data_IF_009537650664
#
_entry.id   IF_009537650664
#
_cell.length_a   1.000
_cell.length_b   1.000
_cell.length_c   1.000
_cell.angle_alpha   90.00
_cell.angle_beta   90.00
_cell.angle_gamma   90.00
#
_symmetry.space_group_name_H-M   'P 1'
#
loop_
_entity.id
_entity.type
_entity.pdbx_description
1 polymer ?
#
# COMPACT_ATOMS: atom_id res chain seq x y z
N UNK A 1 9.79 15.72 -23.15
CA UNK A 1 8.77 14.80 -23.46
C UNK A 1 9.83 13.70 -23.38
N UNK A 2 9.32 12.53 -22.14
CA UNK A 2 10.81 11.38 -21.92
C UNK A 2 10.53 10.74 -22.96
N UNK A 3 11.29 9.47 -23.30
CA UNK A 3 10.84 8.40 -24.57
C UNK A 3 9.45 7.93 -23.58
N UNK A 4 9.22 7.64 -21.93
CA UNK A 4 7.77 7.00 -21.41
C UNK A 4 6.86 7.70 -22.09
N UNK A 5 6.75 9.11 -22.00
CA UNK A 5 5.88 10.26 -21.42
C UNK A 5 5.43 9.29 -23.43
N UNK A 6 6.16 9.68 -24.62
CA UNK A 6 5.97 9.28 -26.05
C UNK A 6 5.17 8.03 -26.22
N UNK A 7 5.85 7.23 -25.31
CA UNK A 7 4.94 5.55 -25.50
C UNK A 7 4.29 5.70 -24.73
N UNK A 8 3.66 6.22 -23.44
CA UNK A 8 2.18 6.35 -22.79
C UNK A 8 1.05 7.02 -23.33
N UNK A 9 1.91 8.28 -23.91
CA UNK A 9 0.52 9.31 -25.07
C UNK A 9 0.40 8.64 -26.13
N UNK A 10 0.95 7.84 -26.96
CA UNK A 10 0.98 7.19 -27.89
C UNK A 10 0.13 6.15 -27.78
N UNK A 11 -0.40 5.32 -26.73
CA UNK A 11 -0.94 3.77 -26.18
C UNK A 11 0.17 2.56 -26.80
N UNK A 12 1.55 2.89 -27.06
CA UNK A 12 2.41 2.01 -27.29
C UNK A 12 3.26 0.74 -26.17
N UNK A 13 2.72 -0.23 -26.07
CA UNK A 13 3.13 -1.23 -25.05
C UNK A 13 4.54 -1.74 -25.51
N UNK A 14 5.17 -2.23 -24.95
CA UNK A 14 6.66 -2.73 -25.25
C UNK A 14 6.51 -4.36 -24.56
N UNK A 15 5.48 -4.32 -23.81
CA UNK A 15 5.54 -5.95 -23.11
C UNK A 15 6.55 -5.71 -22.00
N UNK A 16 6.20 -4.85 -21.22
CA UNK A 16 7.70 -5.11 -19.88
C UNK A 16 6.01 -4.84 -19.00
N UNK A 17 6.94 -4.94 -17.45
CA UNK A 17 6.16 -4.47 -16.45
C UNK A 17 6.81 -3.49 -15.46
N UNK A 18 6.01 -3.11 -14.42
CA UNK A 18 7.25 -2.21 -13.28
C UNK A 18 7.00 -3.34 -12.02
N UNK A 19 8.31 -3.43 -11.73
CA UNK A 19 8.77 -4.19 -10.16
C UNK A 19 8.79 -3.09 -9.19
N UNK A 20 7.90 -3.58 -8.34
CA UNK A 20 8.08 -2.76 -6.93
C UNK A 20 9.27 -3.14 -6.12
N UNK A 21 10.60 -2.01 -6.15
CA UNK A 21 11.44 -2.53 -5.61
C UNK A 21 11.48 -1.98 -4.00
N UNK A 22 10.94 -0.41 -3.68
CA UNK A 22 10.95 0.07 -2.49
C UNK A 22 9.06 0.72 -2.67
N UNK A 23 9.34 0.49 -1.38
CA UNK A 23 8.02 1.63 -0.59
C UNK A 23 8.19 2.51 0.06
N UNK A 24 7.81 3.71 0.00
CA UNK A 24 8.23 4.69 1.68
C UNK A 24 6.60 5.81 1.53
N UNK A 25 6.50 6.38 2.62
CA UNK A 25 5.77 7.21 2.82
C UNK A 25 6.53 8.19 2.99
N UNK A 26 5.54 9.28 2.60
CA UNK A 26 6.83 11.02 2.69
C UNK A 26 5.50 12.13 2.69
N UNK A 27 5.90 12.73 3.94
CA UNK A 27 4.68 14.25 3.62
C UNK A 27 5.21 15.60 2.64
N UNK A 28 6.69 15.39 2.04
CA UNK A 28 7.72 15.75 0.81
C UNK A 28 7.86 14.79 0.13
N UNK A 29 7.32 14.74 -0.87
CA UNK A 29 7.89 14.02 -2.03
C UNK A 29 8.98 14.57 -2.53
N UNK A 30 8.95 16.06 -2.91
CA UNK A 30 10.35 16.49 -3.69
C UNK A 30 11.40 16.29 -3.23
N UNK A 31 11.82 16.29 -1.96
CA UNK A 31 13.00 16.35 -0.83
C UNK A 31 13.17 14.79 -0.02
N UNK A 32 12.39 13.51 -0.68
CA UNK A 32 12.42 12.44 -0.18
C UNK A 32 13.61 11.45 -0.97
N UNK A 33 13.53 11.90 -1.85
CA UNK A 33 15.32 11.10 -2.41
C UNK A 33 16.26 11.14 -2.21
N UNK A 34 16.44 12.73 -1.84
CA UNK A 34 17.74 13.48 -1.78
C UNK A 34 18.28 13.81 -0.36
N UNK A 35 17.16 13.71 0.76
CA UNK A 35 17.87 13.62 2.03
C UNK A 35 18.65 12.79 2.74
N UNK A 36 18.49 12.08 1.97
CA UNK A 36 20.02 10.75 2.97
C UNK A 36 19.22 9.41 3.90
N UNK A 37 18.35 10.63 4.35
CA UNK A 37 17.20 9.61 5.53
C UNK A 37 16.77 8.06 4.87
N UNK A 38 17.07 8.26 3.79
CA UNK A 38 15.85 6.54 3.10
C UNK A 38 17.66 6.18 2.25
N UNK A 39 17.77 4.97 3.27
CA UNK A 39 18.60 3.94 2.69
C UNK A 39 18.03 3.44 1.32
N UNK A 40 16.57 3.11 1.68
CA UNK A 40 15.86 1.97 0.63
C UNK A 40 16.07 2.55 -1.07
N UNK A 41 16.08 3.56 -1.59
CA UNK A 41 16.44 4.49 -3.44
C UNK A 41 17.96 4.18 -3.07
N UNK A 42 19.00 4.62 -2.47
CA UNK A 42 20.55 4.42 -2.35
C UNK A 42 20.26 2.70 -2.03
N UNK A 43 20.02 2.05 -1.97
CA UNK A 43 19.65 0.51 -1.83
C UNK A 43 19.61 -0.03 -3.11
N UNK A 44 18.13 0.69 -3.51
CA UNK A 44 17.53 0.16 -5.02
C UNK A 44 18.68 0.41 -6.19
N UNK A 45 19.18 1.82 -6.35
CA UNK A 45 20.39 2.16 -7.37
C UNK A 45 21.53 1.16 -7.02
N UNK A 46 21.69 0.74 -5.90
CA UNK A 46 22.80 0.09 -5.87
C UNK A 46 22.79 -1.82 -5.99
N UNK A 47 21.73 -1.81 -5.99
CA UNK A 47 21.42 -3.54 -6.10
C UNK A 47 20.56 -3.66 -7.70
N UNK A 48 20.25 -2.73 -8.36
CA UNK A 48 20.18 -3.36 -9.24
C UNK A 48 20.42 -2.23 -10.76
N UNK A 49 20.76 -3.30 -11.48
CA UNK A 49 21.95 -3.14 -12.93
C UNK A 49 21.80 -2.07 -13.54
N UNK A 50 21.86 -0.81 -13.33
CA UNK A 50 21.42 0.38 -14.21
C UNK A 50 21.34 0.61 -15.80
N UNK A 51 22.15 -0.76 -16.41
CA UNK A 51 22.37 -0.72 -17.86
C UNK A 51 20.95 -0.84 -18.70
N UNK A 52 20.70 -1.72 -17.86
CA UNK A 52 19.55 -2.88 -18.29
C UNK A 52 18.06 -2.25 -18.54
N UNK A 53 17.75 -1.26 -17.13
CA UNK A 53 16.66 -0.97 -16.34
C UNK A 53 16.38 0.51 -16.05
N UNK A 54 15.36 1.12 -16.24
CA UNK A 54 14.79 2.44 -15.97
C UNK A 54 14.02 2.47 -14.61
N UNK A 55 14.58 3.51 -13.96
CA UNK A 55 13.97 3.64 -12.66
C UNK A 55 12.81 4.45 -12.41
N UNK A 56 12.19 4.19 -11.82
CA UNK A 56 10.94 5.06 -11.69
C UNK A 56 10.67 5.64 -10.40
N UNK A 57 9.96 6.71 -9.82
CA UNK A 57 9.41 7.09 -8.55
C UNK A 57 8.22 7.86 -8.75
N UNK A 58 7.50 6.97 -7.94
CA UNK A 58 5.93 7.14 -8.12
C UNK A 58 5.05 8.04 -6.97
N UNK A 59 4.79 9.09 -6.88
CA UNK A 59 3.65 9.77 -6.14
C UNK A 59 2.41 9.61 -5.59
N UNK A 60 1.80 8.45 -5.12
CA UNK A 60 0.55 8.18 -5.21
C UNK A 60 0.08 8.52 -4.00
N UNK A 61 -1.21 9.39 -4.61
CA UNK A 61 -2.07 9.85 -3.36
C UNK A 61 -3.38 9.05 -3.36
N UNK A 62 -3.86 8.78 -1.93
CA UNK A 62 -4.23 7.25 -1.52
C UNK A 62 -6.10 8.28 -1.34
N UNK A 63 -7.65 7.95 -1.44
CA UNK A 63 -8.07 8.68 -1.22
C UNK A 63 -8.50 7.68 -0.47
N UNK A 64 -8.83 7.73 1.27
CA UNK A 64 -9.43 7.12 2.35
C UNK A 64 -10.77 7.27 2.90
N UNK A 65 -11.06 6.35 2.78
CA UNK A 65 -12.67 5.95 3.34
C UNK A 65 -13.01 5.48 4.48
N UNK A 66 -13.52 5.43 5.56
CA UNK A 66 -14.15 4.72 6.52
C UNK A 66 -15.45 3.86 6.08
N UNK A 67 -15.64 2.83 6.00
CA UNK A 67 -16.85 2.35 5.97
C UNK A 67 -17.59 1.80 6.63
N UNK A 68 -18.95 1.83 7.76
CA UNK A 68 -19.39 1.11 8.19
C UNK A 68 -20.54 0.40 7.53
N UNK A 69 -20.48 -0.54 7.98
CA UNK A 69 -20.96 -2.07 7.67
C UNK A 69 -22.01 -2.21 8.59
N UNK A 70 -23.76 -2.38 8.61
CA UNK A 70 -24.19 -3.17 9.73
C UNK A 70 -25.00 -4.21 8.82
N UNK A 71 -24.95 -5.79 9.49
CA UNK A 71 -25.52 -6.74 9.23
C UNK A 71 -26.86 -6.56 8.95
N UNK A 72 -27.69 -6.06 10.25
CA UNK A 72 -29.05 -5.60 10.15
C UNK A 72 -29.50 -4.28 9.81
N UNK A 73 -28.92 -3.91 8.98
CA UNK A 73 -29.40 -2.55 8.21
C UNK A 73 -29.22 -3.12 6.69
N UNK A 74 -29.73 -2.37 5.66
CA UNK A 74 -29.51 -2.29 4.30
C UNK A 74 -28.83 -1.17 3.38
N UNK A 75 -28.43 -0.75 4.44
CA UNK A 75 -27.48 0.73 4.48
C UNK A 75 -26.22 0.60 4.82
N UNK A 76 -25.10 0.80 3.88
CA UNK A 76 -23.50 0.99 4.29
C UNK A 76 -23.34 2.32 4.18
N UNK A 77 -22.63 3.06 5.35
CA UNK A 77 -21.92 4.31 5.28
C UNK A 77 -20.34 4.03 4.58
N UNK A 78 -20.18 5.62 4.05
CA UNK A 78 -19.38 5.74 3.54
C UNK A 78 -18.67 7.21 3.71
N UNK A 79 -17.53 7.35 4.87
CA UNK A 79 -17.12 8.78 4.91
C UNK A 79 -15.50 8.62 4.50
N UNK A 80 -15.15 9.93 3.71
CA UNK A 80 -13.74 10.12 3.62
C UNK A 80 -13.38 10.48 5.10
N UNK A 81 -12.25 9.92 5.15
CA UNK A 81 -11.36 10.49 6.45
C UNK A 81 -11.02 11.75 6.66
N UNK A 82 -10.81 12.55 6.06
CA UNK A 82 -11.11 13.78 5.92
C UNK A 82 -12.13 14.61 6.20
N UNK A 83 -13.08 14.02 6.46
CA UNK A 83 -14.10 14.75 6.71
C UNK A 83 -14.38 14.37 8.60
N UNK A 84 -13.66 13.42 8.83
CA UNK A 84 -13.92 12.49 9.68
C UNK A 84 -12.88 12.87 10.61
N UNK A 85 -11.96 12.75 10.36
CA UNK A 85 -10.88 13.00 10.95
C UNK A 85 -10.37 11.64 11.93
N UNK A 86 -11.22 10.69 11.79
CA UNK A 86 -10.76 9.35 12.98
C UNK A 86 -9.57 8.87 12.53
N UNK A 87 -8.51 8.68 11.84
CA UNK A 87 -7.21 8.45 11.97
C UNK A 87 -6.33 9.74 11.76
N UNK A 88 -5.35 9.67 12.31
CA UNK A 88 -4.49 10.90 12.06
C UNK A 88 -4.05 10.67 10.93
N UNK A 89 -3.72 11.97 10.15
CA UNK A 89 -2.80 11.65 8.66
C UNK A 89 -1.29 11.05 8.96
N UNK A 90 -0.76 10.96 9.86
CA UNK A 90 0.73 10.24 9.64
C UNK A 90 0.24 8.95 10.21
N UNK A 91 -0.35 8.31 11.07
CA UNK A 91 -1.22 7.05 11.07
C UNK A 91 -1.71 6.15 9.98
N UNK A 92 -2.25 7.16 9.27
CA UNK A 92 -3.28 6.57 7.91
C UNK A 92 -1.78 6.34 6.57
N UNK A 93 -1.04 7.23 6.45
CA UNK A 93 0.16 6.85 5.76
C UNK A 93 1.09 6.10 5.91
N UNK A 94 1.44 5.67 7.35
CA UNK A 94 2.17 4.84 7.73
C UNK A 94 1.27 3.18 7.68
N UNK A 95 0.16 2.99 7.59
CA UNK A 95 -0.73 2.13 7.70
C UNK A 95 -0.81 1.32 6.22
N UNK A 96 -0.92 2.31 5.03
CA UNK A 96 -0.55 2.16 3.72
C UNK A 96 0.47 2.06 3.49
N UNK A 97 1.65 2.61 3.93
CA UNK A 97 2.87 2.27 3.89
C UNK A 97 3.23 0.90 4.01
N UNK A 98 3.34 0.18 5.32
CA UNK A 98 3.20 -1.32 5.65
C UNK A 98 2.23 -2.30 4.95
N UNK A 99 0.79 -1.80 4.98
CA UNK A 99 0.45 -2.69 4.33
C UNK A 99 0.42 -3.00 2.90
N UNK A 100 1.40 -1.78 1.95
CA UNK A 100 2.15 -2.25 0.67
C UNK A 100 3.21 -2.93 1.03
N UNK A 101 4.23 -2.37 1.89
CA UNK A 101 4.79 -3.00 1.67
C UNK A 101 4.79 -4.90 2.02
N UNK A 102 4.05 -4.87 3.28
CA UNK A 102 3.61 -6.61 3.32
C UNK A 102 3.05 -7.23 1.83
N UNK A 103 2.21 -6.82 1.16
CA UNK A 103 1.97 -7.06 0.30
C UNK A 103 2.70 -7.58 -1.16
N UNK A 104 3.19 -6.10 -1.50
CA UNK A 104 4.32 -6.62 -2.32
C UNK A 104 5.70 -7.37 -2.34
N UNK A 105 6.18 -7.66 -0.94
CA UNK A 105 7.14 -8.09 -0.66
C UNK A 105 8.72 -7.39 -0.74
N UNK A 106 8.64 -6.28 -0.73
CA UNK A 106 9.67 -5.95 -1.60
C UNK A 106 11.54 -6.43 -0.82
N UNK A 107 12.11 -6.57 -1.76
CA UNK A 107 13.57 -7.18 -1.47
C UNK A 107 13.96 -6.42 -0.95
N UNK A 108 14.41 -4.94 -1.35
CA UNK A 108 15.19 -4.12 -0.49
C UNK A 108 14.64 -3.70 0.96
N UNK A 109 13.84 -3.85 1.50
CA UNK A 109 13.15 -3.68 2.09
C UNK A 109 13.32 -4.92 3.34
N UNK A 110 13.71 -6.09 3.04
CA UNK A 110 14.23 -7.63 3.80
C UNK A 110 14.10 -7.45 4.92
N UNK A 111 15.50 -6.89 4.78
CA UNK A 111 16.06 -6.50 6.52
C UNK A 111 15.39 -5.87 7.32
N UNK A 112 14.79 -5.12 7.33
CA UNK A 112 13.31 -4.19 8.50
C UNK A 112 11.99 -4.99 8.17
N UNK A 113 11.87 -5.91 7.23
CA UNK A 113 10.67 -6.81 7.14
C UNK A 113 9.75 -6.91 8.89
N UNK A 114 10.82 -7.52 9.24
CA UNK A 114 9.76 -8.22 10.74
C UNK A 114 9.74 -6.78 11.48
N UNK A 115 10.39 -5.35 11.61
CA UNK A 115 9.65 -4.61 12.36
C UNK A 115 8.52 -3.82 11.32
N UNK A 116 8.47 -4.05 10.29
CA UNK A 116 7.42 -3.48 9.25
C UNK A 116 6.05 -4.10 9.72
N UNK A 117 5.90 -5.53 9.36
CA UNK A 117 4.93 -5.97 10.05
C UNK A 117 4.67 -5.86 11.49
N UNK A 118 5.67 -5.54 12.28
CA UNK A 118 5.22 -5.21 13.87
C UNK A 118 4.69 -3.86 14.27
N UNK A 119 5.01 -2.61 13.17
CA UNK A 119 4.24 -1.70 12.77
C UNK A 119 3.12 -2.03 12.58
N UNK A 120 3.23 -2.40 11.14
CA UNK A 120 1.44 -2.45 10.71
C UNK A 120 0.53 -3.79 11.75
N UNK A 121 0.93 -4.75 12.78
CA UNK A 121 0.14 -5.26 13.74
C UNK A 121 -0.52 -4.02 14.51
N UNK A 122 0.73 -3.68 15.26
CA UNK A 122 0.52 -2.50 16.21
C UNK A 122 -0.63 -1.36 15.84
N UNK A 123 -0.45 -0.90 14.54
CA UNK A 123 -1.53 -0.39 13.91
C UNK A 123 -3.15 -0.71 14.10
N UNK A 124 -3.10 -1.96 13.39
CA UNK A 124 -4.06 -2.21 12.85
C UNK A 124 -5.12 -2.88 13.78
N UNK A 125 -4.53 -3.47 15.13
CA UNK A 125 -4.84 -3.65 17.10
C UNK A 125 -5.45 -2.35 17.49
N UNK A 126 -4.63 -1.43 17.29
CA UNK A 126 -5.30 0.45 17.72
C UNK A 126 -6.22 0.91 17.03
N UNK A 127 -6.29 0.54 15.18
CA UNK A 127 -7.62 0.44 14.57
C UNK A 127 -8.71 -0.39 15.18
N UNK A 128 -8.54 -1.26 15.67
CA UNK A 128 -9.93 -2.62 15.96
C UNK A 128 -10.52 -2.05 17.35
N UNK A 129 -9.26 -1.83 18.27
CA UNK A 129 -9.53 -0.83 19.44
C UNK A 129 -10.80 0.29 20.17
N UNK A 130 -9.64 1.15 19.01
CA UNK A 130 -9.72 2.42 19.15
C UNK A 130 -11.10 3.16 18.18
N UNK A 131 -10.94 2.63 16.62
CA UNK A 131 -11.86 3.29 15.73
C UNK A 131 -12.97 1.94 15.44
N UNK A 132 -13.10 0.82 16.09
CA UNK A 132 -13.94 -0.33 15.39
C UNK A 132 -13.55 -0.87 14.33
N UNK A 133 -12.29 -0.37 13.73
CA UNK A 133 -12.23 -0.88 12.26
C UNK A 133 -11.58 -2.24 12.24
N UNK A 134 -12.14 -3.11 11.80
CA UNK A 134 -11.41 -4.54 11.62
C UNK A 134 -10.49 -5.00 10.33
N UNK A 135 -10.72 -4.17 9.41
CA UNK A 135 -9.77 -4.22 7.97
C UNK A 135 -9.42 -2.95 7.31
N UNK A 136 -8.19 -3.06 6.99
CA UNK A 136 -8.11 -2.24 5.54
C UNK A 136 -8.16 -3.14 4.12
N UNK A 137 -8.65 -1.82 3.07
CA UNK A 137 -8.73 -2.84 2.14
C UNK A 137 -8.29 -1.55 1.02
N UNK A 138 -7.28 -2.02 0.46
CA UNK A 138 -6.30 -1.14 -0.76
C UNK A 138 -6.32 -1.72 -2.39
N UNK A 139 -6.89 -0.76 -2.94
CA UNK A 139 -7.09 -0.80 -4.22
C UNK A 139 -6.33 0.10 -4.72
N UNK A 140 -5.39 -0.51 -5.79
CA UNK A 140 -4.55 0.35 -6.51
C UNK A 140 -4.95 0.13 -7.76
N UNK A 141 -5.22 1.08 -8.81
CA UNK A 141 -5.64 0.57 -10.02
C UNK A 141 -5.30 3.05 -10.99
N UNK A 142 -5.18 2.58 -11.93
CA UNK A 142 -4.90 3.50 -12.85
C UNK A 142 -5.65 4.01 -13.97
N UNK A 143 -6.31 5.03 -14.02
CA UNK A 143 -7.63 5.56 -14.82
C UNK A 143 -7.35 5.11 -16.06
N UNK A 144 -6.29 4.96 -17.07
CA UNK A 144 -5.51 4.45 -17.97
C UNK A 144 -4.62 3.20 -18.05
N UNK A 145 -4.82 2.05 -17.97
CA UNK A 145 -3.91 0.73 -17.74
C UNK A 145 -2.70 1.20 -18.50
N UNK A 146 -1.39 0.72 -18.45
CA UNK A 146 0.02 1.04 -19.08
C UNK A 146 0.79 0.16 -18.45
N UNK A 147 1.89 -0.47 -19.20
CA UNK A 147 2.74 -1.06 -18.86
C UNK A 147 3.57 -0.76 -17.77
N UNK A 148 4.03 0.71 -17.61
CA UNK A 148 4.30 1.67 -16.39
C UNK A 148 4.12 2.06 -15.31
N UNK A 149 2.88 1.23 -15.11
CA UNK A 149 2.02 1.13 -13.94
C UNK A 149 1.47 -0.12 -13.70
N UNK A 150 1.59 -1.38 -14.53
CA UNK A 150 1.28 -2.74 -14.21
C UNK A 150 2.15 -3.33 -13.52
N UNK A 151 1.91 -2.64 -12.32
CA UNK A 151 3.21 -3.33 -10.94
C UNK A 151 2.61 -4.50 -10.89
N UNK A 152 4.17 -4.86 -10.05
CA UNK A 152 4.33 -6.17 -9.48
C UNK A 152 5.73 -6.57 -8.83
N UNK A 153 5.71 -7.62 -8.01
CA UNK A 153 6.66 -8.00 -7.00
C UNK A 153 7.27 -9.26 -7.34
N UNK A 154 8.19 -10.00 -6.86
CA UNK A 154 8.77 -11.62 -6.73
C UNK A 154 7.24 -12.25 -5.92
N UNK A 155 6.55 -11.66 -5.56
CA UNK A 155 5.40 -12.08 -4.08
C UNK A 155 4.40 -11.50 -5.39
N UNK A 156 3.93 -10.39 -5.73
CA UNK A 156 2.59 -10.69 -6.63
C UNK A 156 2.97 -10.39 -7.78
N UNK A 157 1.91 -11.06 -8.67
CA UNK A 157 2.04 -10.80 -10.53
C UNK A 157 1.56 -9.64 -10.82
N UNK A 158 2.26 -9.43 -12.05
CA UNK A 158 2.16 -8.39 -12.77
C UNK A 158 0.11 -7.89 -13.08
N UNK A 159 -0.16 -7.13 -12.37
CA UNK A 159 -1.46 -6.44 -13.03
C UNK A 159 -1.88 -4.69 -12.70
N UNK A 160 -2.61 -4.65 -13.71
CA UNK A 160 -3.00 -3.31 -13.86
C UNK A 160 -3.71 -2.71 -12.50
N UNK A 161 -4.43 -3.70 -11.63
CA UNK A 161 -5.13 -3.47 -10.81
C UNK A 161 -4.73 -4.66 -9.58
N UNK A 162 -4.46 -3.87 -8.57
CA UNK A 162 -4.33 -4.69 -7.11
C UNK A 162 -5.24 -4.25 -6.84
N UNK A 163 -6.09 -5.22 -5.83
CA UNK A 163 -6.92 -5.77 -4.02
C UNK A 163 -6.60 -6.06 -3.21
N UNK A 164 -6.47 -5.65 -2.22
CA UNK A 164 -6.12 -6.73 -0.93
C UNK A 164 -6.82 -6.18 -0.08
N UNK A 165 -7.00 -6.88 0.94
CA UNK A 165 -7.15 -6.69 2.16
C UNK A 165 -6.55 -7.00 3.23
N UNK A 166 -5.66 -6.37 4.40
CA UNK A 166 -5.24 -6.29 4.98
C UNK A 166 -6.17 -5.82 6.72
N UNK A 167 -5.66 -7.44 7.60
CA UNK A 167 -5.92 -7.51 9.05
C UNK A 167 -5.46 -8.20 9.84
N UNK A 168 -5.84 -8.14 11.61
CA UNK A 168 -5.68 -9.25 12.27
C UNK A 168 -6.14 -10.34 12.05
N UNK A 169 -5.38 -11.38 12.77
CA UNK A 169 -5.35 -13.04 12.55
C UNK A 169 -5.01 -13.20 13.61
N UNK A 170 -4.96 -13.87 14.14
CA UNK A 170 -4.37 -15.39 15.29
C UNK A 170 -3.21 -14.73 15.21
N UNK A 171 -2.59 -15.41 14.10
CA UNK A 171 -1.13 -15.27 14.12
C UNK A 171 -0.11 -13.98 13.81
N UNK A 172 -0.80 -12.75 13.51
CA UNK A 172 -0.66 -11.45 13.44
C UNK A 172 -1.28 -10.68 12.23
N UNK A 173 -0.54 -9.76 11.35
CA UNK A 173 -1.37 -9.16 9.90
C UNK A 173 -1.52 -10.07 9.16
N UNK A 174 -2.38 -10.34 8.52
CA UNK A 174 -2.53 -10.42 7.33
C UNK A 174 -2.56 -9.87 5.49
N UNK A 175 -2.30 -10.51 4.72
CA UNK A 175 -2.96 -10.09 3.88
C UNK A 175 -3.85 -11.30 2.92
N UNK A 176 -5.34 -10.69 2.49
CA UNK A 176 -6.10 -11.38 1.64
C UNK A 176 -6.11 -10.69 0.26
N UNK A 177 -6.71 -11.58 -0.86
CA UNK A 177 -6.74 -11.05 -1.76
C UNK A 177 -8.30 -10.67 -2.11
N UNK A 178 -8.48 -9.46 -2.74
CA UNK A 178 -9.64 -9.06 -2.94
C UNK A 178 -10.18 -7.97 -1.71
N UNK A 179 -11.50 -7.32 -2.01
CA UNK A 179 -12.26 -6.41 -0.95
C UNK A 179 -13.06 -7.38 -0.04
N UNK A 180 -12.12 -7.58 1.19
CA UNK A 180 -12.99 -8.22 2.37
C UNK A 180 -13.05 -7.74 3.83
N UNK A 181 -14.04 -7.20 3.39
CA UNK A 181 -14.39 -6.48 5.06
C UNK A 181 -15.41 -7.55 6.27
N UNK A 182 -14.25 -7.20 7.29
CA UNK A 182 -14.49 -7.89 8.38
C UNK A 182 -14.69 -7.14 9.79
N UNK A 183 -15.68 -7.97 10.12
CA UNK A 183 -15.69 -7.50 11.94
C UNK A 183 -14.47 -7.21 12.61
N UNK A 184 -14.02 -5.73 13.89
CA UNK A 184 -13.02 -6.28 14.30
C UNK A 184 -13.19 -7.39 15.39
N UNK A 185 -11.66 -7.80 15.63
CA UNK A 185 -11.13 -9.15 16.28
C UNK A 185 -12.04 -8.72 17.66
N UNK A 186 -12.92 -9.44 18.44
CA UNK A 186 -13.62 -9.17 19.63
C UNK A 186 -12.46 -9.99 20.55
N UNK A 187 -11.55 -8.97 21.65
CA UNK A 187 -11.00 -9.36 22.49
C UNK A 187 -11.72 -10.25 23.36
N UNK A 188 -11.81 -11.73 23.92
CA UNK A 188 -12.74 -12.11 24.99
C UNK A 188 -12.73 -11.59 25.83
N UNK A 189 -13.96 -10.82 26.33
CA UNK A 189 -13.84 -10.70 27.58
C UNK A 189 -14.14 -12.17 28.39
N UNK A 190 -13.55 -12.69 29.02
CA UNK A 190 -13.80 -13.46 30.26
C UNK A 190 -15.40 -12.76 30.84
N UNK A 191 -16.46 -13.64 30.94
CA UNK A 191 -17.09 -13.76 32.08
C UNK A 191 -17.13 -14.34 33.01
#
# INVERSE_FOLDING_TARGET
MSIHDFLQSSAIELGINTEIHYIGYTKNPSERPINGAHRGLSDMLYRVSTEEYDFFIFYNLFKVLSIGMSPSTAFNFCFANSMLDEINVDEEGRIIEKALIKYFSTETQELNKKNEESELENSLERLGMKNNIGSVCVHIEMEEPHELYRFFSRSVKPSDRHIFTCRIAGSGAEIIEGSKFSAPATSGGNA
#
